data_IF_029368605269
#
_entry.id   IF_029368605269
#
_cell.length_a   1.000
_cell.length_b   1.000
_cell.length_c   1.000
_cell.angle_alpha   90.00
_cell.angle_beta   90.00
_cell.angle_gamma   90.00
#
_symmetry.space_group_name_H-M   'P 1'
#
loop_
_entity.id
_entity.type
_entity.pdbx_description
1 polymer ?
#
# COMPACT_ATOMS: atom_id res chain seq x y z
N UNK A 1 -7.20 6.30 10.72
CA UNK A 1 -6.82 7.53 11.55
C UNK A 1 -8.43 6.20 12.45
N UNK A 2 -7.79 6.18 13.58
CA UNK A 2 -8.22 5.08 14.61
C UNK A 2 -9.57 4.72 14.87
N UNK A 3 -10.43 6.37 15.03
CA UNK A 3 -11.83 6.11 15.38
C UNK A 3 -12.64 5.65 14.30
N UNK A 4 -12.36 5.76 13.20
CA UNK A 4 -13.35 5.58 11.88
C UNK A 4 -13.23 4.35 11.57
N UNK A 5 -14.50 3.77 10.86
CA UNK A 5 -14.69 2.38 10.24
C UNK A 5 -13.57 2.77 9.27
N UNK A 6 -13.38 0.99 8.72
CA UNK A 6 -12.67 0.45 7.78
C UNK A 6 -12.96 0.86 6.68
N UNK A 7 -14.34 1.40 6.05
CA UNK A 7 -14.84 2.22 5.15
C UNK A 7 -14.10 3.53 5.19
N UNK A 8 -15.03 4.42 6.30
CA UNK A 8 -14.80 5.98 6.17
C UNK A 8 -12.88 6.09 6.11
N UNK A 9 -12.28 5.39 6.56
CA UNK A 9 -10.84 5.64 6.44
C UNK A 9 -10.34 5.59 4.64
N UNK A 10 -10.80 4.33 4.32
CA UNK A 10 -11.00 4.32 2.72
C UNK A 10 -11.43 5.31 1.59
N UNK A 11 -12.38 5.75 2.25
CA UNK A 11 -13.20 7.21 1.90
C UNK A 11 -12.52 8.19 1.69
N UNK A 12 -11.62 8.58 3.10
CA UNK A 12 -10.86 9.80 3.19
C UNK A 12 -9.69 10.17 1.74
N UNK A 13 -9.23 8.54 1.33
CA UNK A 13 -8.70 8.80 -0.01
C UNK A 13 -9.44 9.01 -1.44
N UNK A 14 -10.81 8.98 -1.16
CA UNK A 14 -11.60 9.70 -2.37
C UNK A 14 -11.60 11.22 -1.98
N UNK A 15 -11.19 11.64 -1.23
CA UNK A 15 -11.16 13.50 -1.11
C UNK A 15 -10.89 14.14 -2.40
N UNK A 16 -9.77 13.36 -2.95
CA UNK A 16 -9.21 14.09 -4.05
C UNK A 16 -10.06 14.20 -5.10
N UNK A 17 -10.83 13.23 -5.59
CA UNK A 17 -11.48 13.37 -6.41
C UNK A 17 -13.27 13.92 -6.14
N UNK A 18 -13.18 14.08 -5.14
CA UNK A 18 -14.55 15.03 -4.79
C UNK A 18 -14.57 16.31 -5.57
N UNK A 19 -15.89 16.72 -6.55
CA UNK A 19 -15.96 17.97 -6.88
C UNK A 19 -16.58 18.81 -6.14
N UNK A 20 -17.79 18.10 -5.85
CA UNK A 20 -18.75 18.56 -5.18
C UNK A 20 -17.94 19.82 -4.16
N UNK A 21 -18.47 21.40 -4.40
CA UNK A 21 -18.47 22.08 -3.36
C UNK A 21 -19.06 21.96 -2.05
N UNK A 22 -18.35 22.67 -0.69
CA UNK A 22 -18.97 22.68 0.52
C UNK A 22 -20.39 22.87 0.41
N UNK A 23 -21.38 24.08 0.16
CA UNK A 23 -22.48 24.58 0.01
C UNK A 23 -23.50 23.05 -0.60
N UNK A 24 -23.14 22.09 -2.23
CA UNK A 24 -23.46 21.61 -2.14
C UNK A 24 -23.93 19.67 -1.56
N UNK A 25 -22.98 19.77 -0.60
CA UNK A 25 -22.80 18.94 0.26
C UNK A 25 -23.96 19.02 1.04
N UNK A 26 -23.45 20.38 1.86
CA UNK A 26 -24.31 20.85 3.18
C UNK A 26 -25.74 20.79 2.95
N UNK A 27 -26.37 21.18 1.70
CA UNK A 27 -27.49 20.82 1.21
C UNK A 27 -28.21 19.66 0.54
N UNK A 28 -27.04 18.60 0.09
CA UNK A 28 -27.41 17.21 0.23
C UNK A 28 -28.07 17.31 -1.50
N UNK A 29 -27.65 18.29 -2.00
CA UNK A 29 -27.92 18.28 -3.45
C UNK A 29 -27.82 17.16 -4.46
N UNK A 30 -28.41 16.62 -5.36
CA UNK A 30 -28.36 15.82 -6.27
C UNK A 30 -27.31 15.41 -6.64
N UNK A 31 -26.20 16.04 -6.97
CA UNK A 31 -25.08 15.90 -7.71
C UNK A 31 -24.18 15.31 -6.73
N UNK A 32 -23.73 16.40 -5.43
CA UNK A 32 -23.22 15.60 -4.54
C UNK A 32 -23.84 14.13 -3.51
N UNK A 33 -24.59 13.63 -3.53
CA UNK A 33 -25.51 12.81 -3.25
C UNK A 33 -24.72 11.63 -4.04
N UNK A 34 -25.56 11.79 -5.47
CA UNK A 34 -24.37 11.00 -6.68
C UNK A 34 -23.16 10.89 -6.24
N UNK A 35 -22.25 11.71 -6.67
CA UNK A 35 -20.82 11.63 -6.33
C UNK A 35 -20.62 10.68 -5.03
N UNK A 36 -21.00 10.99 -4.12
CA UNK A 36 -20.82 10.02 -2.52
C UNK A 36 -21.30 8.58 -2.98
N UNK A 37 -22.47 8.46 -3.15
CA UNK A 37 -22.41 6.82 -4.24
C UNK A 37 -21.60 6.41 -4.65
N UNK A 38 -21.27 6.91 -5.69
CA UNK A 38 -19.85 6.81 -6.70
C UNK A 38 -18.97 6.23 -6.11
N UNK A 39 -18.38 7.35 -5.02
CA UNK A 39 -17.01 7.36 -4.31
C UNK A 39 -17.01 5.99 -2.68
N UNK A 40 -18.32 6.20 -2.38
CA UNK A 40 -18.97 4.98 -1.60
C UNK A 40 -18.89 3.74 -2.32
N UNK A 41 -19.31 3.25 -3.30
CA UNK A 41 -19.28 2.07 -4.22
C UNK A 41 -17.99 1.46 -4.83
N UNK A 42 -17.27 2.88 -5.29
CA UNK A 42 -15.56 2.28 -5.35
C UNK A 42 -14.75 1.84 -3.96
N UNK A 43 -14.83 2.67 -3.16
CA UNK A 43 -14.41 2.45 -1.77
C UNK A 43 -15.02 0.49 -1.25
N UNK A 44 -16.15 0.21 -1.58
CA UNK A 44 -16.59 -1.37 -1.27
C UNK A 44 -16.23 -1.96 -2.72
N UNK A 45 -15.05 -1.61 -3.55
CA UNK A 45 -14.82 -2.57 -4.67
C UNK A 45 -13.31 -2.73 -3.73
N UNK A 46 -12.57 -1.63 -3.38
CA UNK A 46 -11.15 -1.88 -2.63
C UNK A 46 -11.61 -2.75 -1.20
N UNK A 47 -12.33 -2.84 -0.55
CA UNK A 47 -12.26 -3.65 0.79
C UNK A 47 -12.82 -4.88 -0.03
N UNK A 48 -13.67 -5.03 -0.81
CA UNK A 48 -13.67 -6.51 -1.33
C UNK A 48 -12.22 -6.95 -1.56
N UNK A 49 -11.96 -6.24 -2.58
CA UNK A 49 -10.39 -6.69 -3.68
C UNK A 49 -9.47 -6.83 -2.34
N UNK A 50 -9.57 -6.26 -1.14
CA UNK A 50 -7.91 -6.48 0.49
C UNK A 50 -9.08 -7.45 0.89
N UNK A 51 -10.36 -8.31 1.04
CA UNK A 51 -10.75 -8.76 1.58
C UNK A 51 -11.44 -8.61 2.97
N UNK A 52 -12.05 -8.02 3.23
CA UNK A 52 -11.84 -7.02 4.72
C UNK A 52 -13.36 -6.68 4.53
N UNK A 53 -14.55 -7.47 3.58
CA UNK A 53 -15.77 -6.74 4.09
C UNK A 53 -16.44 -6.96 5.17
N UNK A 54 -16.19 -8.13 6.07
CA UNK A 54 -16.84 -8.57 7.37
C UNK A 54 -15.89 -7.36 8.37
N UNK A 55 -15.21 -6.91 8.42
CA UNK A 55 -14.78 -5.83 9.21
C UNK A 55 -14.81 -4.32 8.71
N UNK A 56 -15.89 -4.44 7.64
CA UNK A 56 -15.80 -2.73 7.05
C UNK A 56 -16.78 -1.68 7.70
N UNK A 57 -16.82 -1.58 8.37
CA UNK A 57 -18.15 -0.64 9.54
C UNK A 57 -16.48 -1.00 10.88
N UNK A 58 -16.32 -1.97 11.47
CA UNK A 58 -15.37 -1.93 12.68
C UNK A 58 -14.57 -0.80 12.59
N UNK A 59 -14.14 0.20 13.89
CA UNK A 59 -13.04 1.49 13.91
C UNK A 59 -11.93 0.38 13.82
N UNK A 60 -11.06 0.97 13.52
CA UNK A 60 -9.65 0.78 12.44
C UNK A 60 -8.90 0.31 13.59
N UNK A 61 -8.97 1.38 14.87
CA UNK A 61 -7.75 1.16 15.83
C UNK A 61 -8.30 0.01 16.83
N UNK A 62 -9.06 -0.41 16.57
CA UNK A 62 -10.13 -1.79 17.03
C UNK A 62 -9.14 -3.13 16.29
N UNK A 63 -8.82 -2.92 15.23
CA UNK A 63 -7.95 -4.41 14.50
C UNK A 63 -6.80 -5.02 14.70
N UNK A 64 -5.94 -5.82 14.32
CA UNK A 64 -5.11 -6.00 14.47
C UNK A 64 -4.35 -5.66 13.81
N UNK A 65 -3.16 -5.21 13.78
CA UNK A 65 -2.21 -4.42 13.24
C UNK A 65 -2.17 -5.08 12.00
N UNK A 66 -1.83 -6.61 11.55
CA UNK A 66 -1.77 -6.41 9.45
C UNK A 66 -3.05 -6.12 8.81
N UNK A 67 -4.23 -5.62 9.89
CA UNK A 67 -5.51 -5.59 9.25
C UNK A 67 -5.31 -3.82 9.09
N UNK A 68 -5.22 -2.93 9.90
CA UNK A 68 -4.54 -1.56 10.16
C UNK A 68 -3.69 -1.78 8.79
N UNK A 69 -2.57 -1.85 8.51
CA UNK A 69 -2.23 -1.63 7.17
C UNK A 69 -2.82 -2.08 6.18
N UNK A 70 -3.33 -3.38 6.19
CA UNK A 70 -4.52 -3.60 4.83
C UNK A 70 -5.33 -1.97 5.00
N UNK A 71 -5.75 -2.13 5.54
CA UNK A 71 -6.92 -0.28 5.53
C UNK A 71 -5.83 0.75 5.07
N UNK A 72 -4.69 1.20 5.71
CA UNK A 72 -3.83 2.14 4.72
C UNK A 72 -3.30 1.60 3.88
N UNK A 73 -2.90 0.80 3.40
CA UNK A 73 -2.90 0.28 1.36
C UNK A 73 -4.64 0.62 0.42
N UNK A 74 -5.57 0.05 1.29
CA UNK A 74 -6.91 0.68 0.61
C UNK A 74 -7.17 1.78 0.54
N UNK A 75 -6.73 2.72 1.66
CA UNK A 75 -6.61 3.86 1.58
C UNK A 75 -5.86 4.88 0.56
N UNK A 76 -4.95 4.25 0.33
CA UNK A 76 -4.13 4.59 -0.86
C UNK A 76 -4.21 4.48 -2.24
N UNK A 77 -5.04 3.21 -2.14
CA UNK A 77 -5.39 2.53 -3.50
C UNK A 77 -6.69 3.76 -4.02
N UNK A 78 -7.98 3.99 -2.58
CA UNK A 78 -9.16 4.95 -3.22
C UNK A 78 -8.67 5.96 -3.90
N UNK A 79 -6.76 6.39 -3.91
CA UNK A 79 -6.89 7.95 -4.89
C UNK A 79 -6.50 7.27 -6.34
N UNK A 80 -6.95 6.13 -6.50
CA UNK A 80 -6.54 5.86 -8.19
C UNK A 80 -5.25 5.89 -8.43
N UNK A 81 -4.13 5.72 -7.78
CA UNK A 81 -2.77 6.22 -8.26
C UNK A 81 -2.45 4.96 -9.83
N UNK A 82 -1.64 5.79 -10.12
CA UNK A 82 -0.76 5.17 -11.05
C UNK A 82 0.93 4.84 -11.10
N UNK A 83 1.47 5.28 -9.71
CA UNK A 83 2.69 5.00 -9.27
C UNK A 83 1.74 4.58 -7.53
N UNK A 84 2.18 4.10 -6.93
CA UNK A 84 2.26 3.86 -5.80
C UNK A 84 3.76 3.62 -4.59
N UNK A 85 4.01 4.53 -3.71
CA UNK A 85 5.13 4.44 -2.98
C UNK A 85 4.44 3.63 -1.14
N UNK A 86 5.05 2.71 -1.43
CA UNK A 86 4.80 1.64 -0.10
C UNK A 86 6.26 1.92 0.68
N UNK A 87 6.62 2.65 1.57
CA UNK A 87 7.42 2.87 2.74
C UNK A 87 7.53 2.19 3.85
N UNK A 88 8.36 0.52 3.94
CA UNK A 88 8.33 -0.29 5.10
C UNK A 88 6.32 -0.67 5.60
N UNK A 89 5.66 -0.65 4.19
CA UNK A 89 4.33 -1.32 4.36
C UNK A 89 4.63 -2.88 5.42
N UNK A 90 5.35 -3.43 5.53
CA UNK A 90 5.37 -4.89 6.56
C UNK A 90 6.08 -4.24 7.64
N UNK A 91 6.59 -3.79 8.45
CA UNK A 91 7.58 -3.26 9.56
C UNK A 91 6.14 -4.06 10.72
N UNK A 92 7.05 -4.50 11.67
CA UNK A 92 6.18 -5.25 12.46
C UNK A 92 5.11 -6.11 12.31
N UNK A 93 4.51 -6.38 10.74
CA UNK A 93 4.00 -7.43 10.87
C UNK A 93 4.63 -9.09 11.26
N UNK A 94 3.84 -10.38 11.51
CA UNK A 94 4.52 -11.88 11.25
C UNK A 94 4.93 -12.13 10.55
N UNK A 95 5.18 -12.98 9.79
CA UNK A 95 5.58 -13.84 8.78
C UNK A 95 3.97 -14.25 8.20
N UNK A 96 3.33 -14.75 8.41
CA UNK A 96 1.47 -14.81 7.75
C UNK A 96 1.37 -13.65 6.97
N UNK A 97 1.06 -12.53 8.17
CA UNK A 97 0.83 -11.19 7.67
C UNK A 97 1.77 -10.39 6.65
N UNK A 98 2.71 -10.96 6.61
CA UNK A 98 3.92 -10.32 4.98
C UNK A 98 3.51 -10.99 3.89
N UNK A 99 3.44 -12.19 4.30
CA UNK A 99 3.25 -12.85 2.91
C UNK A 99 1.70 -12.33 2.72
N UNK A 100 1.12 -12.45 2.84
CA UNK A 100 -0.93 -11.44 2.76
C UNK A 100 -0.73 -10.36 2.41
N UNK A 101 0.34 -9.76 2.61
CA UNK A 101 0.80 -8.20 2.38
C UNK A 101 1.41 -8.69 0.69
N UNK A 102 2.32 -9.33 0.72
CA UNK A 102 3.22 -9.26 -0.52
C UNK A 102 1.81 -9.57 -1.79
N UNK A 103 0.92 -10.75 -1.38
CA UNK A 103 0.10 -10.88 -2.41
C UNK A 103 -0.71 -9.75 -2.56
N UNK A 104 -1.23 -8.77 -1.48
CA UNK A 104 -1.76 -7.92 -1.94
C UNK A 104 -0.96 -6.88 -2.78
N UNK A 105 0.09 -6.90 -2.80
CA UNK A 105 0.97 -5.77 -3.45
C UNK A 105 1.16 -5.88 -5.08
N UNK A 106 1.62 -7.44 -5.24
CA UNK A 106 1.33 -8.25 -6.21
C UNK A 106 -0.03 -8.19 -7.22
N UNK A 107 -0.88 -8.42 -6.31
CA UNK A 107 -2.08 -8.33 -7.05
C UNK A 107 -2.70 -7.10 -7.36
N UNK A 108 -2.37 -5.97 -6.99
CA UNK A 108 -2.47 -4.00 -6.87
C UNK A 108 -1.69 -3.99 -8.49
N UNK A 109 -0.68 -4.68 -8.84
CA UNK A 109 0.11 -4.59 -10.22
C UNK A 109 -0.24 -5.08 -10.85
N UNK A 110 -0.64 -6.58 -10.76
CA UNK A 110 -1.39 -7.50 -11.98
C UNK A 110 -2.42 -7.06 -12.23
N UNK A 111 -3.23 -6.47 -11.33
CA UNK A 111 -5.21 -6.33 -11.65
C UNK A 111 -5.36 -4.94 -11.93
N UNK A 112 -4.87 -4.10 -11.36
CA UNK A 112 -4.93 -2.84 -11.20
C UNK A 112 -4.46 -2.15 -12.12
N UNK A 113 -2.62 -2.72 -12.11
CA UNK A 113 -1.48 -1.83 -13.05
C UNK A 113 -1.09 -0.36 -12.60
N UNK A 114 -1.03 -0.70 -11.29
CA UNK A 114 -0.41 -0.02 -10.76
C UNK A 114 0.97 0.06 -10.67
N UNK A 115 1.80 0.89 -11.04
CA UNK A 115 3.50 0.75 -10.68
C UNK A 115 3.87 1.09 -8.92
N UNK A 116 4.43 0.10 -8.61
CA UNK A 116 4.51 0.11 -6.99
C UNK A 116 6.44 0.28 -7.10
N UNK A 117 6.50 1.43 -6.06
CA UNK A 117 7.78 1.35 -5.46
C UNK A 117 8.11 0.96 -4.13
N UNK A 118 8.58 0.21 -3.79
CA UNK A 118 8.23 -0.64 -2.33
C UNK A 118 10.07 0.15 -1.59
N UNK A 119 10.00 0.36 -0.55
CA UNK A 119 11.10 0.59 0.21
C UNK A 119 11.13 -0.44 1.10
N UNK A 120 11.81 -1.52 1.39
CA UNK A 120 11.90 -2.38 2.42
C UNK A 120 13.41 -2.81 2.67
N UNK A 121 13.63 -3.56 3.84
CA UNK A 121 15.03 -3.85 4.64
C UNK A 121 14.84 -5.31 4.80
N UNK A 122 13.78 -6.28 4.39
CA UNK A 122 13.96 -7.84 4.50
C UNK A 122 14.23 -8.25 3.08
N UNK A 123 15.47 -8.73 2.89
CA UNK A 123 15.56 -8.97 1.20
C UNK A 123 14.95 -9.92 0.77
N UNK A 124 14.38 -10.95 1.53
CA UNK A 124 13.52 -11.97 0.95
C UNK A 124 12.42 -11.62 0.09
N UNK A 125 11.74 -10.72 1.24
CA UNK A 125 10.25 -10.02 0.43
C UNK A 125 10.77 -9.23 -1.02
N UNK A 126 11.54 -8.38 -0.70
CA UNK A 126 12.52 -7.19 -1.81
C UNK A 126 12.38 -8.39 -2.97
N UNK A 127 13.48 -9.64 -3.04
CA UNK A 127 13.83 -10.24 -4.04
C UNK A 127 12.48 -11.59 -4.44
N UNK A 128 11.35 -11.91 -4.01
CA UNK A 128 10.59 -12.26 -3.79
C UNK A 128 9.20 -11.07 -4.95
N UNK A 129 8.93 -10.38 -4.73
CA UNK A 129 8.50 -9.42 -5.30
C UNK A 129 8.11 -8.04 -6.22
N UNK A 130 9.72 -8.17 -6.07
CA UNK A 130 10.35 -6.91 -7.14
C UNK A 130 10.55 -7.31 -8.57
N UNK A 131 10.42 -6.54 -10.01
CA UNK A 131 11.06 -7.17 -11.21
C UNK A 131 12.36 -6.35 -11.40
N UNK A 132 12.77 -5.26 -10.28
CA UNK A 132 13.89 -4.21 -10.32
C UNK A 132 13.99 -4.02 -8.76
N UNK A 133 15.15 -4.49 -8.35
CA UNK A 133 15.82 -4.03 -7.30
C UNK A 133 17.43 -2.44 -7.54
N UNK A 134 16.92 -1.76 -6.54
CA UNK A 134 17.95 -0.58 -6.34
C UNK A 134 18.40 -0.84 -4.76
N UNK A 135 19.64 -0.71 -4.50
CA UNK A 135 20.47 -1.16 -3.05
C UNK A 135 21.13 0.20 -3.10
N UNK A 136 20.88 1.05 -1.92
CA UNK A 136 21.62 1.78 -1.40
C UNK A 136 22.09 1.69 -0.23
N UNK A 137 23.25 2.53 -0.04
CA UNK A 137 23.94 2.36 0.99
C UNK A 137 24.80 3.68 1.37
N UNK A 138 24.27 4.07 2.32
CA UNK A 138 24.79 5.73 3.44
C UNK A 138 24.79 6.25 1.51
N UNK A 139 23.72 6.68 0.76
CA UNK A 139 22.74 7.31 -0.08
C UNK A 139 23.44 7.30 -1.92
N UNK A 140 24.36 6.24 -1.66
CA UNK A 140 25.37 5.82 -2.62
C UNK A 140 24.40 4.28 -3.61
N UNK A 141 24.37 4.49 -4.88
CA UNK A 141 23.85 3.01 -5.18
C UNK A 141 24.66 2.05 -5.60
N UNK A 142 24.51 0.96 -5.06
CA UNK A 142 25.44 0.06 -4.82
C UNK A 142 24.95 -1.06 -5.38
N UNK A 143 23.77 -1.16 -5.86
CA UNK A 143 23.46 -2.75 -6.79
C UNK A 143 22.22 -1.99 -7.52
N UNK A 144 22.35 -2.18 -8.83
CA UNK A 144 20.81 -2.07 -9.74
C UNK A 144 20.53 -2.84 -10.75
N UNK A 145 19.54 -3.59 -10.72
CA UNK A 145 19.16 -4.67 -11.79
C UNK A 145 18.38 -5.74 -11.10
N UNK A 146 17.60 -6.53 -11.56
CA UNK A 146 17.34 -8.15 -11.75
C UNK A 146 17.36 -8.51 -10.32
N UNK A 147 16.70 -9.17 -9.32
CA UNK A 147 16.67 -9.50 -8.15
C UNK A 147 17.66 -10.86 -8.07
N UNK A 148 17.54 -11.13 -9.43
CA UNK A 148 18.81 -12.53 -9.39
C UNK A 148 20.13 -11.97 -9.63
N UNK A 149 20.56 -10.53 -10.24
CA UNK A 149 21.60 -10.35 -10.20
C UNK A 149 21.94 -9.55 -9.09
N UNK A 150 21.37 -8.94 -8.23
CA UNK A 150 21.14 -8.36 -6.73
C UNK A 150 22.01 -9.32 -5.85
N UNK A 151 20.76 -10.36 -6.14
CA UNK A 151 21.67 -11.95 -5.20
C UNK A 151 22.84 -12.22 -5.14
N UNK A 152 23.31 -12.11 -6.17
CA UNK A 152 25.11 -12.30 -6.54
C UNK A 152 25.80 -11.49 -5.99
N UNK A 153 25.49 -10.16 -6.33
CA UNK A 153 26.72 -9.12 -6.18
C UNK A 153 26.95 -8.74 -5.16
N UNK A 154 28.51 -9.41 -5.21
CA UNK A 154 29.13 -9.06 -3.69
C UNK A 154 29.25 -7.86 -3.35
N UNK A 155 29.09 -6.93 -3.80
CA UNK A 155 29.27 -5.44 -3.09
C UNK A 155 28.00 -5.23 -2.18
N UNK A 156 26.75 -5.24 -2.83
CA UNK A 156 25.25 -5.79 -2.17
C UNK A 156 25.46 -6.68 -0.98
N UNK A 157 25.97 -8.07 -1.02
CA UNK A 157 26.39 -8.86 -0.17
C UNK A 157 27.10 -8.34 0.82
N UNK A 158 28.03 -7.93 0.94
CA UNK A 158 29.28 -7.17 1.43
C UNK A 158 28.48 -6.32 2.51
N UNK A 159 27.37 -5.48 2.00
CA UNK A 159 27.19 -4.48 2.66
C UNK A 159 25.86 -4.69 3.66
N UNK A 160 25.15 -6.13 2.95
CA UNK A 160 24.28 -6.41 3.75
C UNK A 160 24.23 -7.20 5.40
N UNK A 161 26.05 -7.95 5.03
CA UNK A 161 26.21 -8.71 6.27
C UNK A 161 27.41 -7.58 7.40
N UNK A 162 27.20 -6.61 6.87
CA UNK A 162 28.02 -5.55 7.61
C UNK A 162 29.42 -6.02 7.58
N UNK A 163 30.26 -6.50 6.17
CA UNK A 163 31.27 -6.58 6.09
C UNK A 163 32.02 -4.97 5.48
N UNK A 164 32.59 -3.97 6.74
CA UNK A 164 33.97 -3.24 5.91
C UNK A 164 34.34 -3.52 5.55
N UNK A 165 34.67 -2.57 3.87
CA UNK A 165 35.62 -2.76 2.62
C UNK A 165 36.45 -1.44 3.58
N UNK A 166 37.57 -2.10 3.53
CA UNK A 166 39.10 -0.89 3.93
C UNK A 166 39.11 -0.04 2.59
#
# INVERSE_FOLDING_TARGET
FKRMSVLDNILVGRKLHTKSNFLEVAFQLPKAKKEEEMNTAKCEEIVKFLEIEEIKNTPVGKLPYGLQKKVELGRALATEPTVLLLDEPMAGMNVEEKREMCRFILKVNDEIGTTIVLIEHDMGVVMDISDRVVVLDYGKIIGDGPPDEIRVNQTVIDAYLGVAHD
#
